data_IF_849250211727
#
_entry.id   IF_849250211727
#
_cell.length_a   1.000
_cell.length_b   1.000
_cell.length_c   1.000
_cell.angle_alpha   90.00
_cell.angle_beta   90.00
_cell.angle_gamma   90.00
#
_symmetry.space_group_name_H-M   'P 1'
#
loop_
_entity.id
_entity.type
_entity.pdbx_description
1 polymer ?
#
# COMPACT_ATOMS: atom_id res chain seq x y z
N UNK A 1 5.27 9.64 -2.35
CA UNK A 1 4.91 8.19 -2.13
C UNK A 1 6.07 7.22 -2.66
N UNK A 2 7.04 7.50 -3.42
CA UNK A 2 8.77 6.83 -3.76
C UNK A 2 9.01 6.78 -1.80
N UNK A 3 8.61 7.75 -1.42
CA UNK A 3 9.66 7.82 0.57
C UNK A 3 8.80 5.85 1.29
N UNK A 4 7.30 6.01 0.94
CA UNK A 4 6.84 4.86 1.35
C UNK A 4 6.70 3.07 1.11
N UNK A 5 6.70 3.43 -0.18
CA UNK A 5 7.33 1.75 -0.91
C UNK A 5 8.89 1.50 -0.75
N UNK A 6 9.87 2.59 -0.60
CA UNK A 6 10.65 2.01 -0.72
C UNK A 6 11.23 2.26 1.09
N UNK A 7 10.85 2.60 2.01
CA UNK A 7 10.79 2.11 3.46
C UNK A 7 10.25 0.96 3.34
N UNK A 8 9.31 0.77 3.29
CA UNK A 8 8.88 -0.64 2.97
C UNK A 8 9.46 -2.02 2.98
N UNK A 9 10.07 -1.92 1.33
CA UNK A 9 11.16 -3.08 0.35
C UNK A 9 12.04 -2.86 1.78
N UNK A 10 12.87 -1.63 2.21
CA UNK A 10 13.85 -1.57 3.28
C UNK A 10 13.60 -2.97 4.56
N UNK A 11 12.46 -2.23 4.78
CA UNK A 11 11.63 -3.05 6.05
C UNK A 11 11.52 -4.74 5.87
N UNK A 12 11.31 -5.26 4.91
CA UNK A 12 10.99 -6.53 4.66
C UNK A 12 12.50 -6.86 4.21
N UNK A 13 13.42 -6.64 3.41
CA UNK A 13 14.91 -6.76 3.31
C UNK A 13 15.57 -7.09 4.60
N UNK A 14 15.12 -6.03 5.98
CA UNK A 14 15.61 -6.33 7.18
C UNK A 14 15.06 -7.41 8.00
N UNK A 15 13.71 -7.51 7.58
CA UNK A 15 12.85 -8.75 8.54
C UNK A 15 13.68 -9.45 7.49
N UNK A 16 13.73 -10.56 8.18
CA UNK A 16 14.03 -11.85 7.96
C UNK A 16 13.38 -12.42 6.97
N UNK A 17 14.21 -13.38 5.95
CA UNK A 17 13.52 -13.49 4.57
C UNK A 17 12.46 -15.00 4.95
N UNK A 18 12.41 -15.07 6.23
CA UNK A 18 11.38 -16.36 6.12
C UNK A 18 10.27 -15.66 7.08
N UNK A 19 9.08 -16.52 6.80
CA UNK A 19 7.57 -16.16 7.46
C UNK A 19 8.07 -16.02 8.83
N UNK A 20 8.10 -15.11 9.70
CA UNK A 20 7.91 -15.39 10.99
C UNK A 20 6.66 -16.30 11.65
N UNK A 21 7.51 -16.81 12.63
CA UNK A 21 6.51 -18.32 13.85
C UNK A 21 6.44 -17.81 15.12
N UNK A 22 5.17 -18.02 15.57
CA UNK A 22 5.27 -17.91 17.16
C UNK A 22 4.96 -19.45 18.03
N UNK A 23 5.82 -19.61 18.71
CA UNK A 23 5.47 -20.69 19.88
C UNK A 23 4.99 -19.93 21.04
N UNK A 24 3.23 -20.28 21.10
CA UNK A 24 2.80 -20.04 22.27
C UNK A 24 2.97 -20.37 23.83
N UNK A 25 3.72 -21.73 23.84
CA UNK A 25 4.25 -22.10 25.20
C UNK A 25 5.68 -21.89 25.41
N UNK A 26 6.45 -21.07 24.41
CA UNK A 26 8.17 -21.00 24.19
C UNK A 26 8.75 -22.08 24.37
N UNK A 27 9.78 -21.66 25.08
CA UNK A 27 11.09 -22.58 25.28
C UNK A 27 11.38 -21.82 26.95
N UNK A 28 12.28 -22.82 27.72
CA UNK A 28 12.74 -22.34 28.88
C UNK A 28 11.61 -22.78 30.04
N UNK A 29 12.21 -22.37 31.58
CA UNK A 29 11.70 -22.40 32.45
C UNK A 29 9.79 -21.84 32.67
N UNK A 30 10.09 -20.82 32.01
CA UNK A 30 8.86 -19.80 32.26
C UNK A 30 8.09 -19.64 31.01
N UNK A 31 8.22 -20.81 30.18
CA UNK A 31 7.23 -21.04 29.28
C UNK A 31 7.03 -19.86 28.77
N UNK A 32 7.48 -18.75 27.99
CA UNK A 32 7.58 -17.28 27.43
C UNK A 32 7.47 -17.47 26.07
N UNK A 33 6.30 -17.03 25.24
CA UNK A 33 6.24 -17.07 23.95
C UNK A 33 7.52 -16.88 23.22
N UNK A 34 7.54 -17.56 22.22
CA UNK A 34 8.50 -17.20 21.75
C UNK A 34 8.62 -16.95 19.70
N UNK A 35 9.02 -15.83 19.40
CA UNK A 35 9.04 -15.89 18.29
C UNK A 35 10.20 -16.47 17.36
N UNK A 36 10.34 -16.77 16.29
CA UNK A 36 11.69 -17.69 15.64
C UNK A 36 11.46 -17.40 13.83
N UNK A 37 12.29 -16.85 13.17
CA UNK A 37 12.28 -16.85 11.27
C UNK A 37 12.84 -17.73 11.11
N UNK A 38 13.34 -18.89 11.63
CA UNK A 38 14.04 -19.92 11.01
C UNK A 38 14.10 -21.44 12.19
N UNK A 39 14.24 -22.70 11.48
CA UNK A 39 14.22 -23.68 12.77
C UNK A 39 15.76 -23.36 13.25
N UNK A 40 16.69 -23.32 13.08
CA UNK A 40 17.93 -22.52 12.91
C UNK A 40 18.14 -21.74 14.42
N UNK A 41 17.02 -21.01 14.23
CA UNK A 41 16.68 -19.91 15.29
C UNK A 41 16.06 -20.88 16.55
N UNK A 42 15.22 -21.60 16.42
CA UNK A 42 15.14 -22.13 17.23
C UNK A 42 15.96 -22.95 18.17
N UNK A 43 16.71 -23.93 16.85
CA UNK A 43 17.84 -24.50 17.68
C UNK A 43 18.93 -24.06 18.23
N UNK A 44 19.29 -22.68 18.20
CA UNK A 44 20.11 -21.66 18.69
C UNK A 44 19.04 -21.23 20.37
N UNK A 45 18.15 -20.65 20.46
CA UNK A 45 17.27 -20.66 21.21
C UNK A 45 17.18 -21.75 22.31
N UNK A 46 17.00 -22.94 21.64
CA UNK A 46 16.57 -24.04 22.61
C UNK A 46 18.22 -24.39 23.58
N UNK A 47 19.52 -24.04 22.93
CA UNK A 47 20.70 -24.21 23.83
C UNK A 47 20.93 -23.16 24.91
N UNK A 48 20.30 -22.39 24.90
CA UNK A 48 20.33 -21.33 25.65
C UNK A 48 19.39 -21.16 26.53
N UNK A 49 18.60 -22.24 26.90
CA UNK A 49 17.02 -22.65 27.25
C UNK A 49 17.24 -21.78 28.58
N UNK A 50 18.63 -22.25 29.43
CA UNK A 50 18.47 -21.94 30.78
C UNK A 50 19.24 -20.79 30.70
N UNK A 51 20.07 -20.16 29.89
CA UNK A 51 21.36 -19.17 29.70
C UNK A 51 20.04 -17.73 29.71
N UNK A 52 21.05 -16.87 29.68
CA UNK A 52 20.00 -15.44 29.34
C UNK A 52 20.30 -15.07 27.98
N UNK A 53 19.38 -15.85 27.03
CA UNK A 53 18.99 -15.31 25.74
C UNK A 53 18.40 -14.21 25.42
N UNK A 54 19.52 -13.43 24.85
CA UNK A 54 18.96 -12.31 24.46
C UNK A 54 17.81 -11.96 23.15
N UNK A 55 17.45 -12.93 22.91
CA UNK A 55 16.58 -13.48 21.59
C UNK A 55 15.21 -13.45 22.30
N UNK A 56 13.88 -12.30 22.12
CA UNK A 56 13.10 -11.56 22.09
C UNK A 56 11.90 -12.91 22.74
N UNK A 57 12.41 -13.24 24.07
CA UNK A 57 11.22 -13.94 24.81
C UNK A 57 10.18 -12.55 24.79
N UNK A 58 9.00 -13.14 24.42
CA UNK A 58 7.95 -11.99 24.54
C UNK A 58 7.08 -12.73 25.57
N UNK A 59 7.45 -11.86 26.78
CA UNK A 59 6.27 -11.81 28.29
C UNK A 59 5.30 -12.11 27.62
N UNK A 60 4.33 -11.30 26.77
CA UNK A 60 3.23 -11.08 26.59
C UNK A 60 2.73 -11.96 25.11
N UNK A 61 1.84 -12.86 25.18
CA UNK A 61 1.20 -13.51 24.01
C UNK A 61 0.88 -12.65 23.56
N UNK A 62 -0.28 -11.46 23.23
CA UNK A 62 -0.83 -10.70 22.58
C UNK A 62 -0.27 -9.95 21.89
N UNK A 63 1.20 -9.14 22.46
CA UNK A 63 2.34 -8.27 21.73
C UNK A 63 2.77 -9.74 20.25
N UNK A 64 3.42 -10.77 21.17
CA UNK A 64 4.22 -11.68 20.26
C UNK A 64 3.25 -12.03 18.86
N UNK A 65 1.90 -12.19 19.30
CA UNK A 65 0.85 -12.34 18.05
C UNK A 65 0.84 -11.26 16.77
N UNK A 66 0.77 -9.65 17.54
CA UNK A 66 0.72 -8.97 16.97
C UNK A 66 1.77 -8.29 16.22
N UNK A 67 3.29 -8.68 16.74
CA UNK A 67 4.34 -9.10 15.78
C UNK A 67 4.66 -9.62 14.88
N UNK A 68 4.34 -11.13 15.23
CA UNK A 68 4.01 -11.88 13.99
C UNK A 68 3.04 -11.43 12.72
N UNK A 69 2.16 -11.39 12.96
CA UNK A 69 0.97 -11.19 12.36
C UNK A 69 1.76 -9.37 11.30
N UNK A 70 2.37 -8.79 11.69
CA UNK A 70 2.71 -7.54 11.84
C UNK A 70 3.54 -7.82 10.36
N UNK A 71 4.50 -8.72 11.35
CA UNK A 71 5.87 -8.84 9.85
C UNK A 71 5.40 -9.64 9.18
N UNK A 72 4.71 -10.77 8.97
CA UNK A 72 3.89 -11.61 8.00
C UNK A 72 3.05 -10.98 7.22
N UNK A 73 2.61 -9.69 7.58
CA UNK A 73 1.63 -9.42 6.51
C UNK A 73 2.26 -8.37 5.97
N UNK A 74 3.39 -7.49 6.07
CA UNK A 74 4.30 -6.53 5.37
C UNK A 74 4.57 -6.70 3.69
N UNK A 75 4.34 -8.07 3.51
CA UNK A 75 4.50 -8.41 2.30
C UNK A 75 3.56 -8.23 1.29
N UNK A 76 2.62 -8.29 1.76
CA UNK A 76 1.06 -8.43 1.00
C UNK A 76 0.78 -7.04 1.17
N UNK A 77 0.82 -6.00 2.10
CA UNK A 77 0.80 -4.75 1.86
C UNK A 77 1.90 -4.05 1.01
N UNK A 78 2.66 -4.25 0.32
CA UNK A 78 3.64 -3.55 -0.32
C UNK A 78 3.43 -4.40 -1.61
N UNK A 79 2.57 -5.33 -1.75
CA UNK A 79 2.52 -5.74 -2.99
C UNK A 79 0.85 -5.22 -3.59
N UNK A 80 0.01 -4.76 -2.55
CA UNK A 80 -1.12 -4.11 -2.31
C UNK A 80 -1.01 -2.27 -2.94
N UNK A 81 0.37 -1.98 -2.31
CA UNK A 81 0.52 -0.32 -2.70
C UNK A 81 1.46 -0.28 -4.23
N UNK A 82 2.09 -0.99 -4.79
CA UNK A 82 2.81 -1.18 -5.84
C UNK A 82 1.62 -1.40 -6.80
N UNK A 83 0.85 -2.34 -6.72
CA UNK A 83 -0.51 -2.61 -7.68
C UNK A 83 -1.04 -0.66 -7.63
N UNK A 84 -1.42 -0.42 -6.38
CA UNK A 84 -2.46 0.99 -6.06
C UNK A 84 -1.75 1.72 -6.99
N UNK A 85 -0.16 2.09 -6.78
CA UNK A 85 0.72 3.37 -7.42
C UNK A 85 0.84 3.14 -9.22
N UNK A 86 0.37 1.77 -10.05
CA UNK A 86 0.47 1.24 -10.75
C UNK A 86 -0.57 2.01 -12.04
N UNK A 87 -1.64 1.31 -10.71
CA UNK A 87 -3.40 1.99 -10.94
C UNK A 87 -3.55 3.16 -11.02
N UNK A 88 -2.72 3.88 -10.36
CA UNK A 88 -2.71 5.38 -10.13
C UNK A 88 -2.28 6.09 -11.29
N UNK A 89 -0.73 5.70 -11.54
CA UNK A 89 0.09 6.05 -12.49
C UNK A 89 -0.52 5.46 -14.45
N UNK A 90 -1.36 4.94 -14.44
CA UNK A 90 -2.09 4.45 -15.39
C UNK A 90 -3.50 5.54 -15.42
N UNK A 91 -4.31 5.72 -14.32
CA UNK A 91 -5.25 6.67 -14.24
C UNK A 91 -4.93 8.37 -14.82
N UNK A 92 -3.84 8.70 -14.53
CA UNK A 92 -3.03 9.91 -14.69
C UNK A 92 -2.49 9.86 -16.13
N UNK A 93 -2.06 8.74 -16.86
CA UNK A 93 -1.78 8.80 -18.36
C UNK A 93 -2.97 9.07 -19.00
N UNK A 94 -4.23 7.93 -18.53
CA UNK A 94 -5.22 8.02 -19.68
C UNK A 94 -6.34 9.62 -19.15
N UNK A 95 -6.05 10.09 -17.97
CA UNK A 95 -6.60 10.98 -17.95
C UNK A 95 -5.82 12.31 -18.61
N UNK A 96 -4.63 12.42 -18.64
CA UNK A 96 -3.63 13.43 -19.81
C UNK A 96 -4.37 13.13 -20.97
N UNK A 97 -4.21 12.04 -21.83
CA UNK A 97 -4.82 11.53 -22.65
C UNK A 97 -6.36 12.38 -23.14
N UNK A 98 -6.78 12.23 -22.36
CA UNK A 98 -8.50 12.63 -22.38
C UNK A 98 -8.41 13.80 -22.75
N UNK A 99 -7.61 15.28 -21.57
CA UNK A 99 -7.73 16.44 -21.61
C UNK A 99 -6.89 16.89 -22.92
N UNK A 100 -5.82 16.08 -23.42
CA UNK A 100 -5.57 16.53 -24.67
C UNK A 100 -6.06 16.06 -25.74
N UNK A 101 -6.89 15.40 -25.90
CA UNK A 101 -7.79 14.87 -26.80
C UNK A 101 -9.43 16.43 -26.96
N UNK A 102 -10.13 16.53 -25.64
CA UNK A 102 -10.65 17.56 -25.70
C UNK A 102 -10.07 19.30 -25.79
N UNK A 103 -8.47 19.56 -25.70
CA UNK A 103 -8.20 20.47 -25.92
C UNK A 103 -7.99 20.84 -27.62
N UNK A 104 -7.32 19.54 -28.18
CA UNK A 104 -7.26 19.67 -29.41
C UNK A 104 -8.66 19.66 -30.29
N UNK A 105 -9.49 18.92 -30.01
CA UNK A 105 -11.00 19.18 -30.14
C UNK A 105 -11.17 20.82 -30.02
N UNK A 106 -11.56 21.40 -29.22
CA UNK A 106 -11.71 22.75 -28.70
C UNK A 106 -10.73 23.62 -29.62
N UNK A 107 -9.66 23.38 -30.10
CA UNK A 107 -8.78 24.42 -30.76
C UNK A 107 -9.07 23.68 -32.11
N UNK A 108 -9.84 22.90 -32.54
CA UNK A 108 -9.95 22.28 -34.05
C UNK A 108 -11.33 23.03 -34.72
N UNK A 109 -11.95 23.45 -33.37
CA UNK A 109 -13.64 23.72 -33.34
C UNK A 109 -13.20 25.47 -33.49
N UNK A 110 -12.04 26.29 -32.75
CA UNK A 110 -11.87 27.53 -33.11
C UNK A 110 -11.77 28.07 -33.95
N UNK A 111 -10.75 26.97 -34.67
CA UNK A 111 -9.92 27.47 -35.97
C UNK A 111 -11.23 27.54 -37.20
N UNK A 112 -12.00 26.04 -37.08
CA UNK A 112 -13.10 26.24 -38.11
C UNK A 112 -14.20 27.29 -38.23
N UNK A 113 -14.84 27.45 -36.96
CA UNK A 113 -15.75 28.71 -36.78
C UNK A 113 -15.56 29.96 -35.45
N UNK A 114 -14.54 31.00 -35.10
CA UNK A 114 -14.75 31.34 -33.77
C UNK A 114 -15.77 31.67 -33.36
N UNK A 115 -16.88 31.91 -34.14
CA UNK A 115 -18.06 32.04 -32.98
C UNK A 115 -18.50 30.77 -31.99
N UNK A 116 -18.17 29.77 -32.49
CA UNK A 116 -18.83 28.41 -31.82
C UNK A 116 -17.74 28.24 -30.65
N UNK A 117 -16.64 28.77 -30.31
CA UNK A 117 -16.22 28.75 -29.24
C UNK A 117 -16.48 29.15 -27.88
N UNK A 118 -17.34 29.99 -27.97
CA UNK A 118 -17.95 30.64 -26.84
C UNK A 118 -19.43 30.12 -26.62
N UNK A 119 -19.83 29.17 -27.47
CA UNK A 119 -21.19 28.54 -27.77
C UNK A 119 -20.53 27.14 -26.48
N UNK A 120 -19.81 26.01 -26.86
CA UNK A 120 -19.08 25.19 -26.42
C UNK A 120 -18.66 25.24 -25.36
N UNK A 121 -18.17 26.62 -24.35
CA UNK A 121 -17.55 27.24 -23.65
C UNK A 121 -18.65 27.04 -22.61
N UNK A 122 -19.48 27.96 -23.13
CA UNK A 122 -21.22 28.02 -22.28
C UNK A 122 -21.63 26.99 -21.90
N UNK A 123 -21.58 25.95 -22.96
CA UNK A 123 -22.65 24.67 -22.71
C UNK A 123 -21.27 24.06 -21.82
N UNK A 124 -20.72 23.84 -21.97
CA UNK A 124 -19.48 23.02 -21.06
C UNK A 124 -19.79 23.50 -19.25
N UNK A 125 -19.70 25.19 -19.15
CA UNK A 125 -20.09 25.38 -17.82
C UNK A 125 -21.73 25.06 -17.46
N UNK A 126 -22.60 25.50 -18.21
CA UNK A 126 -23.43 25.02 -17.77
C UNK A 126 -24.26 23.76 -17.50
N UNK A 127 -23.44 23.18 -18.05
CA UNK A 127 -23.39 21.41 -17.40
C UNK A 127 -22.67 21.21 -16.47
N UNK A 128 -21.67 21.62 -16.26
CA UNK A 128 -20.70 21.53 -14.49
C UNK A 128 -21.61 22.26 -13.64
N UNK A 129 -22.37 23.08 -13.78
CA UNK A 129 -23.09 24.01 -12.92
C UNK A 129 -24.64 23.03 -12.80
N UNK A 130 -24.78 22.23 -14.00
CA UNK A 130 -26.60 21.41 -13.81
C UNK A 130 -26.03 19.93 -12.48
N UNK A 131 -24.60 19.30 -13.07
CA UNK A 131 -24.21 18.60 -12.29
C UNK A 131 -23.81 18.67 -10.57
N UNK A 132 -22.74 19.89 -10.53
CA UNK A 132 -22.66 20.18 -9.36
C UNK A 132 -23.80 20.55 -8.41
N UNK A 133 -24.98 21.14 -8.89
CA UNK A 133 -26.39 21.04 -8.63
C UNK A 133 -27.44 19.98 -7.91
N UNK A 134 -26.77 18.79 -8.18
CA UNK A 134 -27.14 17.01 -8.42
C UNK A 134 -28.69 16.93 -8.98
N UNK A 135 -28.50 17.92 -10.68
CA UNK A 135 -29.46 17.52 -11.55
C UNK A 135 -29.02 15.96 -12.25
N UNK A 136 -29.40 15.03 -11.93
CA UNK A 136 -29.35 13.79 -12.61
C UNK A 136 -30.41 14.18 -13.48
N UNK A 137 -29.28 13.77 -15.14
CA UNK A 137 -29.95 13.12 -16.40
C UNK A 137 -31.09 12.30 -16.52
N UNK A 138 -32.32 12.57 -16.46
CA UNK A 138 -33.03 11.52 -16.78
C UNK A 138 -33.01 10.78 -18.46
#
# INVERSE_FOLDING_TARGET
MTDLTERLRKRIAEASKLPWHLMNKGFGRDNSPTIYGADEDLRFIARFRDGPCFHTATPDLANAKLAVDAVNTLPDLLATLETLTQENARLREALGRVVSVDQERHWTATKENPETHWEIMDGQCARIARKALGGGDE
#
